data_IF_559621927817
#
_entry.id   IF_559621927817
#
_cell.length_a   1.000
_cell.length_b   1.000
_cell.length_c   1.000
_cell.angle_alpha   90.00
_cell.angle_beta   90.00
_cell.angle_gamma   90.00
#
_symmetry.space_group_name_H-M   'P 1'
#
loop_
_entity.id
_entity.type
_entity.pdbx_description
1 polymer ?
#
# COMPACT_ATOMS: atom_id res chain seq x y z
N UNK A 1 -46.28 16.49 -100.09
CA UNK A 1 -45.46 17.17 -99.89
C UNK A 1 -45.63 18.29 -100.64
N UNK A 2 -44.53 19.60 -99.95
CA UNK A 2 -44.62 21.37 -100.22
C UNK A 2 -44.21 21.88 -98.80
N UNK A 3 -42.71 21.93 -99.15
CA UNK A 3 -41.69 22.81 -97.63
C UNK A 3 -42.45 24.26 -97.28
N UNK A 4 -42.43 24.13 -96.26
CA UNK A 4 -42.76 25.39 -95.26
C UNK A 4 -41.36 26.16 -94.75
N UNK A 5 -41.61 27.54 -94.73
CA UNK A 5 -40.45 28.85 -95.23
C UNK A 5 -40.59 29.19 -93.55
N UNK A 6 -39.23 29.81 -92.99
CA UNK A 6 -38.84 30.93 -92.34
C UNK A 6 -39.07 30.79 -90.92
N UNK A 7 -37.74 30.96 -90.36
CA UNK A 7 -37.08 32.54 -90.31
C UNK A 7 -36.18 32.50 -89.47
N UNK A 8 -34.48 32.98 -90.13
CA UNK A 8 -34.30 34.49 -89.91
C UNK A 8 -33.13 34.65 -88.32
N UNK A 9 -31.92 34.44 -88.71
CA UNK A 9 -31.41 35.35 -87.15
C UNK A 9 -29.43 35.32 -87.93
N UNK A 10 -29.18 36.04 -88.91
CA UNK A 10 -28.48 37.63 -88.39
C UNK A 10 -26.88 36.95 -87.69
N UNK A 11 -25.65 37.84 -88.01
CA UNK A 11 -25.50 38.60 -89.41
C UNK A 11 -23.49 38.75 -89.36
N UNK A 12 -23.34 38.37 -90.57
CA UNK A 12 -22.16 39.11 -90.77
C UNK A 12 -20.55 39.06 -90.13
N UNK A 13 -19.27 38.61 -90.58
CA UNK A 13 -18.87 39.53 -92.28
C UNK A 13 -17.34 40.60 -91.22
N UNK A 14 -16.43 40.30 -90.89
CA UNK A 14 -15.13 40.90 -92.35
C UNK A 14 -14.70 41.98 -91.50
N UNK A 15 -13.25 41.74 -91.42
CA UNK A 15 -12.08 42.97 -91.94
C UNK A 15 -10.49 43.21 -91.20
N UNK A 16 -9.85 43.35 -91.69
CA UNK A 16 -8.42 43.08 -91.73
C UNK A 16 -8.44 44.67 -91.35
N UNK A 17 -7.11 45.65 -90.18
CA UNK A 17 -6.34 45.90 -90.08
C UNK A 17 -5.46 47.00 -88.93
N UNK A 18 -4.40 47.15 -88.22
CA UNK A 18 -3.77 48.03 -88.15
C UNK A 18 -4.25 48.68 -86.69
N UNK A 19 -3.40 48.29 -85.38
CA UNK A 19 -2.43 48.87 -85.04
C UNK A 19 -3.09 50.77 -84.65
N UNK A 20 -3.49 50.38 -82.89
CA UNK A 20 -3.23 51.47 -82.27
C UNK A 20 -2.75 51.27 -80.94
N UNK A 21 -1.38 51.18 -80.59
CA UNK A 21 -1.38 50.95 -78.99
C UNK A 21 -1.49 51.76 -78.37
N UNK A 22 -2.37 51.57 -77.08
CA UNK A 22 -2.65 52.07 -75.77
C UNK A 22 -2.72 51.42 -74.62
N UNK A 23 -1.35 51.04 -74.69
CA UNK A 23 -0.80 50.67 -73.08
C UNK A 23 -1.20 51.86 -72.34
N UNK A 24 -2.11 51.77 -71.45
CA UNK A 24 -2.25 52.96 -70.83
C UNK A 24 -1.21 52.47 -69.74
N UNK A 25 0.09 53.21 -69.87
CA UNK A 25 1.25 52.95 -68.53
C UNK A 25 0.57 54.22 -67.44
N UNK A 26 0.30 53.17 -66.30
CA UNK A 26 0.30 53.99 -65.24
C UNK A 26 1.23 54.32 -64.58
N UNK A 27 1.92 55.69 -64.72
CA UNK A 27 2.67 56.72 -64.54
C UNK A 27 2.34 56.61 -63.01
N UNK A 28 3.57 55.83 -62.21
CA UNK A 28 3.12 56.11 -60.94
C UNK A 28 4.38 57.62 -60.82
N UNK A 29 2.73 58.66 -60.14
CA UNK A 29 4.03 59.97 -59.96
C UNK A 29 4.81 59.68 -58.70
N UNK A 30 5.95 59.66 -59.15
CA UNK A 30 6.98 60.23 -58.26
C UNK A 30 7.19 61.53 -57.79
N UNK A 31 5.97 61.70 -56.65
CA UNK A 31 5.89 63.20 -55.99
C UNK A 31 6.29 62.69 -54.84
N UNK A 32 7.32 63.78 -54.66
CA UNK A 32 8.32 64.01 -52.94
C UNK A 32 7.15 64.91 -52.24
N UNK A 33 6.59 64.47 -51.23
CA UNK A 33 6.29 65.24 -49.88
C UNK A 33 6.86 65.55 -49.37
N UNK A 34 6.82 66.74 -48.76
CA UNK A 34 7.46 66.75 -47.31
C UNK A 34 6.24 66.60 -46.23
N UNK A 35 6.35 66.00 -45.28
CA UNK A 35 5.45 65.57 -44.17
C UNK A 35 6.21 66.32 -42.59
N UNK A 36 5.08 66.58 -41.86
CA UNK A 36 5.39 66.76 -40.37
C UNK A 36 4.81 65.23 -40.00
N UNK A 37 6.34 65.02 -38.67
CA UNK A 37 5.93 63.95 -38.25
C UNK A 37 6.19 63.88 -36.72
N UNK A 38 5.18 63.17 -35.63
CA UNK A 38 5.34 63.20 -33.92
C UNK A 38 6.10 61.74 -34.11
N UNK A 39 6.96 62.54 -33.09
CA UNK A 39 7.74 61.22 -32.27
C UNK A 39 7.33 61.49 -30.60
N UNK A 40 6.74 60.51 -29.98
CA UNK A 40 6.50 60.55 -28.78
C UNK A 40 6.72 59.13 -27.66
N UNK A 41 8.21 58.88 -27.63
CA UNK A 41 8.33 57.63 -27.38
C UNK A 41 7.54 56.54 -26.85
N UNK A 42 6.64 56.11 -28.27
CA UNK A 42 6.00 55.02 -28.47
C UNK A 42 6.23 53.69 -28.15
N UNK A 43 5.46 52.82 -27.10
CA UNK A 43 6.42 51.65 -26.84
C UNK A 43 5.34 50.91 -27.45
N UNK A 44 6.00 49.65 -27.87
CA UNK A 44 4.91 48.59 -28.23
C UNK A 44 5.04 47.24 -27.00
N UNK A 45 4.20 46.57 -26.53
CA UNK A 45 3.94 45.40 -25.95
C UNK A 45 3.59 44.16 -26.75
N UNK A 46 4.06 43.46 -26.88
CA UNK A 46 3.52 41.70 -27.23
C UNK A 46 3.37 41.21 -25.98
N UNK A 47 2.61 40.23 -25.99
CA UNK A 47 2.15 39.32 -24.88
C UNK A 47 2.97 39.89 -23.63
N UNK A 48 2.87 40.89 -23.14
CA UNK A 48 2.98 41.31 -21.78
C UNK A 48 4.72 41.81 -21.63
N UNK A 49 5.28 41.45 -22.74
CA UNK A 49 6.51 42.33 -22.84
C UNK A 49 6.80 43.63 -24.04
N UNK A 50 7.55 44.53 -23.13
CA UNK A 50 7.85 45.18 -23.79
C UNK A 50 8.99 45.20 -24.56
N UNK A 51 8.79 45.39 -25.88
CA UNK A 51 9.57 45.43 -27.23
C UNK A 51 10.49 46.67 -27.54
N UNK A 52 11.91 46.06 -27.33
CA UNK A 52 13.21 47.47 -27.86
C UNK A 52 12.98 47.92 -29.06
N UNK A 53 12.70 49.03 -29.57
CA UNK A 53 12.85 49.76 -30.61
C UNK A 53 14.32 50.47 -31.06
N UNK A 54 14.58 50.10 -32.26
CA UNK A 54 16.15 50.95 -32.37
C UNK A 54 15.75 52.55 -32.97
N UNK A 55 16.33 53.31 -32.24
CA UNK A 55 16.22 54.56 -32.18
C UNK A 55 16.05 54.93 -34.10
N UNK A 56 16.70 54.39 -34.40
CA UNK A 56 16.71 54.84 -36.00
C UNK A 56 15.28 54.61 -36.90
N UNK A 57 14.36 53.62 -35.75
CA UNK A 57 13.04 53.68 -36.97
C UNK A 57 11.99 53.52 -35.26
N UNK A 58 12.22 54.49 -35.25
CA UNK A 58 11.06 54.47 -33.47
C UNK A 58 9.80 54.68 -34.72
N UNK A 59 8.88 54.35 -34.23
CA UNK A 59 7.44 54.73 -34.71
C UNK A 59 7.00 55.84 -34.73
N UNK A 60 6.32 56.91 -35.48
CA UNK A 60 5.80 58.05 -35.41
C UNK A 60 4.63 58.33 -35.65
N UNK A 61 3.87 59.40 -35.50
CA UNK A 61 2.32 59.96 -35.60
C UNK A 61 2.48 61.10 -36.81
N UNK A 62 1.62 60.64 -37.99
CA UNK A 62 1.24 61.20 -38.97
C UNK A 62 -0.29 61.61 -39.25
N UNK A 63 -0.21 63.00 -38.90
CA UNK A 63 -1.77 62.96 -39.45
C UNK A 63 -3.01 62.18 -38.23
N UNK A 64 -2.15 62.21 -37.08
CA UNK A 64 -2.87 61.43 -36.38
C UNK A 64 -3.05 59.65 -36.07
N UNK A 65 -2.27 59.39 -36.73
CA UNK A 65 -2.38 57.62 -37.35
C UNK A 65 -0.87 57.30 -36.81
N UNK A 66 -0.50 56.24 -36.03
CA UNK A 66 0.57 56.09 -35.82
C UNK A 66 1.30 54.88 -36.87
N UNK A 67 2.90 55.06 -37.71
CA UNK A 67 3.62 54.40 -38.35
C UNK A 67 4.38 53.69 -37.40
N UNK A 68 4.42 51.89 -37.44
CA UNK A 68 5.09 51.19 -37.04
C UNK A 68 6.21 50.25 -38.10
N UNK A 69 7.52 50.38 -37.69
CA UNK A 69 8.32 49.52 -39.21
C UNK A 69 7.84 48.31 -38.93
N UNK A 70 7.42 47.90 -40.51
CA UNK A 70 6.90 46.75 -41.20
C UNK A 70 8.30 45.42 -40.16
N UNK A 71 9.11 45.53 -40.55
CA UNK A 71 10.52 44.72 -39.94
C UNK A 71 10.38 44.14 -39.02
N UNK A 72 10.23 45.27 -37.92
CA UNK A 72 9.82 45.16 -36.45
C UNK A 72 9.21 44.24 -36.09
N UNK A 73 7.77 44.67 -36.92
CA UNK A 73 6.17 43.18 -36.72
C UNK A 73 6.67 42.28 -37.29
N UNK A 74 7.16 42.49 -38.44
CA UNK A 74 7.44 40.47 -39.09
C UNK A 74 8.29 39.95 -38.10
N UNK A 75 9.83 40.57 -37.81
CA UNK A 75 10.41 39.50 -36.66
C UNK A 75 9.45 39.33 -35.27
N UNK A 76 8.75 39.94 -35.17
CA UNK A 76 8.16 39.57 -33.51
C UNK A 76 7.48 38.59 -34.19
N UNK A 77 6.56 38.21 -35.82
CA UNK A 77 5.41 37.64 -35.90
C UNK A 77 6.33 36.00 -35.95
N UNK A 78 7.81 35.92 -36.13
CA UNK A 78 8.90 34.93 -36.64
C UNK A 78 8.53 35.33 -38.89
N UNK A 79 8.54 35.94 -39.35
CA UNK A 79 8.51 36.48 -40.60
C UNK A 79 9.46 37.05 -41.26
N UNK A 80 10.06 37.14 -42.36
CA UNK A 80 11.49 37.86 -42.71
C UNK A 80 10.78 38.63 -44.27
N UNK A 81 10.95 39.95 -43.52
CA UNK A 81 10.39 41.25 -44.70
C UNK A 81 11.74 41.63 -45.75
N UNK A 82 11.23 41.57 -46.90
CA UNK A 82 12.20 41.83 -47.57
C UNK A 82 11.82 43.16 -48.91
N UNK A 83 12.60 44.20 -49.29
CA UNK A 83 12.06 45.00 -50.36
C UNK A 83 12.52 44.68 -51.13
N UNK A 84 11.67 44.90 -52.97
CA UNK A 84 12.21 44.29 -53.62
C UNK A 84 11.94 45.71 -54.37
N UNK A 85 12.96 46.27 -54.39
CA UNK A 85 13.29 47.57 -55.60
C UNK A 85 12.79 47.89 -56.79
N UNK A 86 12.87 46.87 -57.57
CA UNK A 86 12.50 46.79 -58.82
C UNK A 86 11.25 46.86 -59.37
N UNK A 87 10.38 46.40 -58.66
CA UNK A 87 9.01 46.35 -58.34
C UNK A 87 8.08 47.08 -57.33
N UNK A 88 8.46 47.75 -56.37
CA UNK A 88 8.62 48.63 -54.91
C UNK A 88 7.78 47.65 -54.43
N UNK A 89 7.79 46.58 -54.40
CA UNK A 89 7.18 45.48 -53.34
C UNK A 89 7.45 44.90 -52.15
N UNK A 90 6.58 45.21 -51.04
CA UNK A 90 7.39 44.49 -49.72
C UNK A 90 7.22 42.72 -50.00
N UNK A 91 7.48 41.92 -49.83
CA UNK A 91 7.77 40.74 -49.36
C UNK A 91 7.59 40.36 -48.00
N UNK A 92 7.01 39.45 -47.39
CA UNK A 92 6.83 38.93 -46.01
C UNK A 92 6.78 37.78 -46.46
N UNK A 93 7.48 36.43 -45.64
CA UNK A 93 7.46 34.90 -45.64
C UNK A 93 7.76 34.90 -44.36
N UNK A 94 7.25 33.15 -44.04
CA UNK A 94 7.58 32.56 -42.96
C UNK A 94 8.58 32.21 -43.10
N UNK A 95 9.36 32.25 -41.33
CA UNK A 95 10.50 31.77 -41.33
C UNK A 95 10.64 29.98 -41.20
N UNK A 96 9.26 29.60 -40.35
CA UNK A 96 9.30 28.00 -40.63
C UNK A 96 9.01 27.49 -41.28
N UNK A 97 9.78 26.25 -41.82
CA UNK A 97 8.49 25.18 -42.66
C UNK A 97 7.26 24.46 -42.14
N UNK A 98 6.58 24.70 -43.21
CA UNK A 98 4.95 24.03 -42.64
C UNK A 98 5.68 22.77 -42.24
N UNK A 99 4.77 21.69 -40.84
CA UNK A 99 5.17 20.33 -40.63
C UNK A 99 5.18 19.69 -41.70
N UNK A 100 6.03 18.96 -42.49
CA UNK A 100 5.43 18.07 -43.81
C UNK A 100 4.59 17.35 -43.23
N UNK A 101 3.22 16.66 -44.34
CA UNK A 101 2.10 15.47 -44.54
C UNK A 101 3.23 14.05 -44.04
N UNK A 102 4.36 13.97 -44.34
CA UNK A 102 5.01 12.64 -44.07
C UNK A 102 5.26 12.65 -42.58
N UNK A 103 6.09 13.72 -41.90
CA UNK A 103 5.66 14.32 -40.49
C UNK A 103 4.84 13.25 -39.52
N UNK A 104 3.21 13.84 -40.01
CA UNK A 104 2.21 13.34 -39.54
C UNK A 104 1.63 12.34 -39.79
N UNK A 105 1.89 11.66 -40.58
CA UNK A 105 1.53 10.49 -41.08
C UNK A 105 2.62 9.09 -40.41
N UNK A 106 3.96 9.19 -40.34
CA UNK A 106 4.92 9.28 -39.47
C UNK A 106 4.95 8.89 -37.94
N UNK A 107 3.98 10.10 -37.08
CA UNK A 107 3.55 10.12 -35.87
C UNK A 107 2.47 9.23 -35.64
N UNK A 108 1.19 9.43 -36.77
CA UNK A 108 -0.28 8.54 -36.79
C UNK A 108 0.04 7.20 -36.61
N UNK A 109 1.21 6.34 -37.59
CA UNK A 109 1.65 5.51 -37.87
C UNK A 109 2.55 4.51 -35.97
N UNK A 110 2.96 5.45 -35.93
CA UNK A 110 3.53 5.16 -34.30
C UNK A 110 2.83 5.49 -33.35
N UNK A 111 1.24 6.02 -33.27
CA UNK A 111 0.76 6.18 -32.35
C UNK A 111 -0.11 4.56 -32.51
N UNK A 112 -0.93 4.42 -33.66
CA UNK A 112 -1.20 3.16 -34.24
C UNK A 112 -0.53 2.07 -33.88
N UNK A 113 0.80 1.95 -34.27
CA UNK A 113 1.75 0.44 -33.39
C UNK A 113 1.73 0.56 -31.63
N UNK A 114 1.50 1.89 -31.07
CA UNK A 114 1.30 1.48 -29.93
C UNK A 114 0.38 1.62 -28.85
N UNK A 115 -0.71 1.68 -29.87
CA UNK A 115 -2.40 1.59 -29.57
C UNK A 115 -2.21 -0.04 -29.34
N UNK A 116 -2.10 -0.49 -30.74
CA UNK A 116 -1.73 -2.11 -30.74
C UNK A 116 -0.99 -2.87 -30.14
N UNK A 117 0.47 -2.43 -29.27
CA UNK A 117 0.75 -2.52 -28.27
C UNK A 117 0.17 -3.17 -26.90
N UNK A 118 -0.37 -1.78 -26.51
CA UNK A 118 -1.29 -1.98 -25.28
C UNK A 118 -2.82 -2.62 -25.32
N UNK A 119 -3.40 -2.93 -26.48
CA UNK A 119 -4.47 -4.11 -26.67
C UNK A 119 -3.62 -5.40 -26.88
N UNK A 120 -2.61 -5.89 -26.70
CA UNK A 120 -2.15 -7.25 -26.38
C UNK A 120 -1.63 -6.88 -25.27
N UNK A 121 -0.40 -6.06 -24.85
CA UNK A 121 -0.33 -6.36 -23.52
C UNK A 121 -1.56 -6.65 -22.23
N UNK A 122 -2.69 -5.08 -22.97
CA UNK A 122 -4.83 -5.54 -21.95
C UNK A 122 -4.50 -7.22 -22.11
N UNK A 123 -4.70 -7.73 -23.62
CA UNK A 123 -4.94 -8.99 -23.56
C UNK A 123 -3.86 -10.30 -22.80
N UNK A 124 -3.05 -9.59 -22.39
CA UNK A 124 -2.26 -10.80 -22.03
C UNK A 124 -2.43 -10.31 -20.24
N UNK A 125 -2.65 -9.26 -19.80
CA UNK A 125 -2.31 -8.97 -18.07
C UNK A 125 -3.96 -9.68 -18.23
N UNK A 126 -5.27 -9.73 -18.71
CA UNK A 126 -6.10 -10.75 -18.62
C UNK A 126 -6.06 -11.85 -18.67
N UNK A 127 -5.19 -12.66 -19.76
CA UNK A 127 -4.99 -14.07 -19.64
C UNK A 127 -4.02 -14.27 -18.11
N UNK A 128 -3.14 -13.47 -17.86
CA UNK A 128 -2.43 -13.74 -16.81
C UNK A 128 -3.40 -13.70 -15.77
N UNK A 129 -4.38 -12.69 -15.30
CA UNK A 129 -5.26 -12.72 -14.14
C UNK A 129 -5.82 -13.86 -14.32
N UNK A 130 -6.46 -14.21 -15.19
CA UNK A 130 -7.31 -15.77 -15.01
C UNK A 130 -6.57 -16.85 -15.28
N UNK A 131 -5.41 -16.93 -15.51
CA UNK A 131 -4.74 -17.94 -14.89
C UNK A 131 -4.04 -18.13 -13.87
N UNK A 132 -3.83 -16.65 -13.37
CA UNK A 132 -3.55 -16.49 -11.75
C UNK A 132 -4.83 -17.01 -11.28
N UNK A 133 -4.97 -18.86 -10.97
CA UNK A 133 -5.64 -19.63 -10.44
C UNK A 133 -5.88 -18.77 -9.01
N UNK A 134 -6.98 -17.81 -8.57
CA UNK A 134 -7.75 -17.71 -7.05
C UNK A 134 -7.25 -18.86 -6.55
N UNK A 135 -6.76 -19.55 -5.59
CA UNK A 135 -6.69 -20.73 -4.64
C UNK A 135 -7.62 -20.08 -3.84
N UNK A 136 -8.58 -20.55 -4.28
CA UNK A 136 -9.64 -20.61 -3.09
C UNK A 136 -9.62 -21.48 -1.84
N UNK A 137 -9.22 -20.03 -1.12
CA UNK A 137 -8.98 -20.33 0.57
C UNK A 137 -10.00 -20.97 1.22
N UNK A 138 -11.12 -20.58 0.58
CA UNK A 138 -12.33 -21.47 1.23
C UNK A 138 -12.10 -23.32 0.83
N UNK A 139 -12.21 -23.81 -0.56
CA UNK A 139 -11.44 -25.18 -1.16
C UNK A 139 -10.27 -25.71 -0.13
N UNK A 140 -9.37 -24.90 0.30
CA UNK A 140 -8.10 -25.27 1.25
C UNK A 140 -8.40 -25.48 2.20
N UNK A 141 -9.14 -24.73 2.54
CA UNK A 141 -9.94 -24.72 4.38
C UNK A 141 -10.55 -25.80 4.28
N UNK A 142 -11.71 -26.36 3.39
CA UNK A 142 -12.78 -27.44 3.47
C UNK A 142 -11.69 -28.53 3.59
N UNK A 143 -10.85 -28.81 2.64
CA UNK A 143 -9.68 -29.81 2.90
C UNK A 143 -8.74 -29.83 3.56
N UNK A 144 -8.64 -28.69 4.52
CA UNK A 144 -8.01 -29.08 5.90
C UNK A 144 -8.74 -29.44 6.88
N UNK A 145 -9.88 -28.80 6.95
CA UNK A 145 -11.23 -29.43 7.82
C UNK A 145 -11.05 -30.97 7.94
N UNK A 146 -11.32 -31.30 6.61
CA UNK A 146 -11.64 -32.45 6.25
C UNK A 146 -10.56 -33.56 6.75
N UNK A 147 -9.41 -33.45 6.83
CA UNK A 147 -7.84 -34.14 6.74
C UNK A 147 -7.26 -33.93 7.89
N UNK A 148 -8.08 -32.84 8.82
CA UNK A 148 -7.53 -32.38 10.03
C UNK A 148 -8.29 -32.58 11.17
N UNK A 149 -9.49 -32.65 11.15
CA UNK A 149 -10.96 -32.68 12.09
C UNK A 149 -11.10 -33.71 13.15
N UNK A 150 -10.20 -35.07 13.02
CA UNK A 150 -10.23 -36.28 14.01
C UNK A 150 -8.14 -36.41 14.01
N UNK A 151 -7.31 -35.33 13.44
CA UNK A 151 -6.18 -35.61 14.41
C UNK A 151 -5.61 -36.19 15.43
N UNK A 152 -6.21 -35.59 16.58
CA UNK A 152 -6.15 -35.43 17.67
C UNK A 152 -6.79 -36.92 18.15
N UNK A 153 -7.61 -37.41 17.05
CA UNK A 153 -8.70 -38.66 17.69
C UNK A 153 -9.74 -38.18 18.81
N UNK A 154 -9.84 -38.72 20.26
CA UNK A 154 -10.40 -37.99 21.53
C UNK A 154 -9.87 -37.04 22.32
N UNK A 155 -8.40 -36.65 21.81
CA UNK A 155 -7.62 -36.17 23.10
C UNK A 155 -8.08 -34.54 22.93
N UNK A 156 -8.52 -34.33 21.69
CA UNK A 156 -8.79 -32.20 21.81
C UNK A 156 -10.10 -32.81 20.86
N UNK A 157 -11.23 -32.48 20.95
CA UNK A 157 -12.62 -31.69 20.31
C UNK A 157 -12.52 -30.44 19.60
N UNK A 158 -13.18 -29.83 18.87
CA UNK A 158 -13.95 -28.42 17.91
C UNK A 158 -12.75 -28.33 17.45
N UNK A 159 -11.66 -28.86 16.82
CA UNK A 159 -11.01 -28.58 16.24
C UNK A 159 -11.72 -27.88 14.46
N UNK A 160 -11.43 -26.73 14.33
CA UNK A 160 -11.90 -25.37 12.96
C UNK A 160 -11.08 -25.15 12.83
N UNK A 161 -10.02 -25.16 11.23
CA UNK A 161 -9.32 -24.47 10.90
C UNK A 161 -10.09 -23.18 9.58
N UNK A 162 -9.58 -22.31 9.94
CA UNK A 162 -9.75 -20.88 9.23
C UNK A 162 -8.84 -20.37 8.50
N UNK A 163 -8.75 -19.73 7.15
CA UNK A 163 -7.77 -19.51 6.65
C UNK A 163 -8.15 -17.63 5.95
N UNK A 164 -7.05 -17.00 5.94
CA UNK A 164 -7.72 -15.78 5.25
C UNK A 164 -6.24 -15.24 4.66
N UNK A 165 -6.41 -13.93 4.24
CA UNK A 165 -5.64 -13.34 3.53
C UNK A 165 -5.25 -13.10 2.00
N UNK A 166 -4.35 -13.97 1.60
CA UNK A 166 -4.12 -14.33 -0.40
C UNK A 166 -2.87 -14.81 -0.22
N UNK A 167 -2.56 -15.30 -1.76
CA UNK A 167 -1.70 -16.27 -2.50
C UNK A 167 -0.64 -16.12 -1.53
N UNK A 168 -0.32 -14.72 -1.04
CA UNK A 168 1.01 -14.87 -0.98
C UNK A 168 1.85 -14.37 1.10
N UNK A 169 0.25 -14.80 1.57
CA UNK A 169 0.24 -14.10 2.63
C UNK A 169 -0.94 -14.89 3.36
N UNK A 170 -0.71 -15.75 4.28
CA UNK A 170 -2.01 -16.65 4.96
C UNK A 170 -1.48 -16.53 6.38
N UNK A 171 -2.85 -15.91 6.78
CA UNK A 171 -3.36 -16.16 8.44
C UNK A 171 -3.79 -17.11 8.48
N UNK A 172 -3.63 -18.35 9.51
CA UNK A 172 -4.26 -19.53 10.13
C UNK A 172 -4.68 -19.26 11.28
N UNK A 173 -5.79 -19.58 11.60
CA UNK A 173 -6.33 -19.35 12.81
C UNK A 173 -7.20 -21.02 12.71
N UNK A 174 -6.60 -21.77 14.33
CA UNK A 174 -7.33 -22.89 14.58
C UNK A 174 -8.49 -22.51 16.04
N UNK A 175 -9.19 -22.71 15.99
CA UNK A 175 -10.06 -22.70 16.95
C UNK A 175 -10.03 -24.49 17.13
N UNK A 176 -10.28 -24.46 19.03
CA UNK A 176 -9.90 -26.09 19.77
C UNK A 176 -10.83 -25.81 21.06
N UNK A 177 -10.72 -26.74 21.19
CA UNK A 177 -11.21 -26.47 22.93
C UNK A 177 -10.17 -26.37 23.68
N UNK A 178 -9.86 -25.74 24.61
CA UNK A 178 -8.52 -24.83 25.05
C UNK A 178 -8.06 -26.02 26.40
N UNK A 179 -8.95 -26.71 27.21
CA UNK A 179 -8.63 -27.30 28.20
C UNK A 179 -8.17 -28.75 27.69
N UNK A 180 -8.93 -29.10 26.53
CA UNK A 180 -7.93 -30.23 25.76
C UNK A 180 -6.35 -30.10 25.08
N UNK A 181 -6.46 -28.68 24.35
CA UNK A 181 -5.45 -28.34 23.78
C UNK A 181 -4.25 -28.26 24.54
N UNK A 182 -4.29 -27.28 26.35
CA UNK A 182 -3.28 -27.11 27.21
C UNK A 182 -2.99 -28.32 27.29
N UNK A 183 -3.76 -29.89 27.40
CA UNK A 183 -2.84 -31.24 27.95
C UNK A 183 -1.95 -32.15 26.79
N UNK A 184 -2.08 -31.14 25.63
CA UNK A 184 -1.50 -32.10 24.77
C UNK A 184 0.23 -31.37 24.81
N UNK A 185 1.00 -32.44 24.85
CA UNK A 185 2.82 -31.90 24.76
C UNK A 185 2.64 -31.20 23.26
N UNK A 186 3.43 -30.17 23.58
CA UNK A 186 4.00 -29.05 22.56
C UNK A 186 4.97 -29.55 21.20
N UNK A 187 5.74 -31.00 21.53
CA UNK A 187 5.83 -31.87 20.20
C UNK A 187 5.01 -32.39 19.33
N UNK A 188 3.67 -32.83 19.92
CA UNK A 188 2.43 -33.23 19.32
C UNK A 188 1.80 -31.95 18.70
N UNK A 189 1.46 -30.99 19.22
CA UNK A 189 1.19 -28.99 18.87
C UNK A 189 2.01 -29.24 17.41
N UNK A 190 3.24 -28.93 17.43
CA UNK A 190 4.35 -28.31 16.62
C UNK A 190 3.89 -29.48 15.50
N UNK A 191 3.86 -30.87 15.37
CA UNK A 191 3.74 -31.90 14.32
C UNK A 191 2.59 -31.37 13.48
N UNK A 192 1.10 -31.21 14.15
CA UNK A 192 0.33 -31.27 13.58
C UNK A 192 -0.25 -29.74 13.01
N UNK A 193 0.76 -28.68 13.54
CA UNK A 193 0.67 -27.79 13.06
C UNK A 193 1.64 -26.96 11.78
N UNK A 194 3.07 -28.04 11.74
CA UNK A 194 3.42 -28.23 10.63
C UNK A 194 3.08 -28.98 9.45
N UNK A 195 1.93 -30.15 9.68
CA UNK A 195 1.77 -30.99 8.96
C UNK A 195 0.40 -30.01 7.75
N UNK A 196 -0.47 -29.31 9.08
CA UNK A 196 -1.43 -27.98 8.34
C UNK A 196 -0.43 -27.11 7.45
N UNK A 197 1.10 -26.51 7.71
CA UNK A 197 1.79 -25.76 6.96
C UNK A 197 2.27 -26.52 5.70
N UNK A 198 2.36 -27.49 6.01
CA UNK A 198 3.19 -28.33 4.76
C UNK A 198 2.22 -28.63 3.24
N UNK A 199 0.77 -28.59 4.29
CA UNK A 199 -0.39 -28.82 3.34
C UNK A 199 -0.74 -27.47 2.58
N UNK A 200 -0.47 -26.34 3.52
CA UNK A 200 -0.75 -25.34 2.37
C UNK A 200 0.47 -25.10 1.38
N UNK A 201 1.14 -25.02 2.09
CA UNK A 201 2.42 -24.66 1.10
C UNK A 201 2.65 -25.77 -0.15
N UNK A 202 2.11 -26.55 -0.43
CA UNK A 202 1.89 -27.74 -1.22
C UNK A 202 1.25 -27.11 -1.94
N UNK A 203 0.12 -26.55 -1.91
CA UNK A 203 -0.75 -25.76 -2.89
C UNK A 203 -0.63 -24.00 -2.82
N UNK A 204 0.26 -23.07 -1.89
CA UNK A 204 0.66 -21.74 -1.83
C UNK A 204 2.34 -21.79 -1.85
N UNK A 205 3.25 -22.40 -2.67
CA UNK A 205 4.40 -22.48 -2.64
C UNK A 205 5.22 -21.54 -1.50
N UNK A 206 4.95 -20.03 -2.02
CA UNK A 206 6.04 -19.30 -1.62
C UNK A 206 5.01 -18.14 -0.36
N UNK A 207 4.35 -18.97 0.20
CA UNK A 207 3.14 -18.48 0.91
C UNK A 207 4.04 -17.69 2.70
N UNK A 208 4.15 -16.83 2.76
CA UNK A 208 4.37 -15.63 4.15
C UNK A 208 3.02 -16.47 4.92
N UNK A 209 3.27 -17.24 5.91
CA UNK A 209 2.37 -17.92 7.12
C UNK A 209 2.71 -17.79 8.75
N UNK A 210 1.12 -17.40 9.29
CA UNK A 210 1.56 -16.96 10.46
C UNK A 210 0.42 -17.43 10.90
N UNK A 211 -0.13 -17.73 12.49
CA UNK A 211 -1.05 -18.35 13.11
C UNK A 211 -1.03 -18.33 14.30
N UNK A 212 -2.87 -18.70 14.91
CA UNK A 212 -3.04 -18.49 16.13
C UNK A 212 -3.67 -19.77 16.74
N UNK A 213 -3.64 -20.25 17.69
CA UNK A 213 -4.53 -20.98 18.46
C UNK A 213 -5.64 -20.39 19.21
N UNK A 214 -6.70 -20.72 18.71
CA UNK A 214 -7.87 -20.20 19.74
C UNK A 214 -9.09 -20.97 20.50
N UNK A 215 -9.49 -20.72 22.04
CA UNK A 215 -10.06 -21.57 22.33
C UNK A 215 -11.60 -21.25 21.35
N UNK A 216 -12.57 -22.37 20.92
CA UNK A 216 -13.89 -21.95 20.60
C UNK A 216 -14.88 -21.66 21.41
N UNK A 217 -14.17 -21.91 22.37
CA UNK A 217 -15.85 -21.18 23.57
C UNK A 217 -15.47 -19.65 23.74
N UNK A 218 -14.23 -19.68 23.96
CA UNK A 218 -14.68 -18.32 24.52
C UNK A 218 -13.52 -16.82 23.09
N UNK A 219 -12.86 -17.76 22.83
CA UNK A 219 -11.66 -17.15 21.72
C UNK A 219 -10.63 -16.74 22.53
N UNK A 220 -10.18 -17.48 23.37
CA UNK A 220 -8.76 -16.56 24.39
C UNK A 220 -7.46 -17.49 23.63
N UNK A 221 -6.87 -16.29 23.19
CA UNK A 221 -5.27 -16.82 22.53
C UNK A 221 -4.74 -18.10 23.13
N UNK A 222 -4.32 -19.22 22.53
CA UNK A 222 -4.06 -20.18 23.49
C UNK A 222 -2.87 -20.66 22.93
N UNK A 223 -2.13 -20.43 21.38
CA UNK A 223 -0.89 -20.56 20.94
C UNK A 223 -0.98 -19.23 20.19
N UNK A 224 0.09 -18.98 19.27
CA UNK A 224 0.65 -18.30 18.40
C UNK A 224 1.87 -18.68 17.40
N UNK A 225 1.81 -19.13 16.36
CA UNK A 225 2.70 -20.03 15.71
C UNK A 225 3.43 -18.79 14.28
N UNK A 226 5.24 -19.02 14.12
CA UNK A 226 5.17 -18.43 12.91
C UNK A 226 6.43 -19.63 12.04
N UNK A 227 6.68 -18.73 10.77
CA UNK A 227 7.78 -20.23 10.44
C UNK A 227 8.96 -19.62 10.38
N UNK A 228 9.86 -20.53 10.86
CA UNK A 228 11.48 -19.90 10.44
C UNK A 228 11.83 -19.91 9.02
N UNK A 229 12.87 -19.95 8.70
CA UNK A 229 13.86 -19.52 7.53
C UNK A 229 13.54 -20.68 6.56
N UNK A 230 13.28 -21.91 6.71
CA UNK A 230 13.60 -23.19 6.59
C UNK A 230 11.71 -23.68 6.51
N UNK A 231 10.52 -22.84 6.73
CA UNK A 231 9.48 -22.94 6.94
C UNK A 231 9.23 -24.04 7.90
N UNK A 232 9.85 -24.06 9.19
CA UNK A 232 9.63 -24.81 10.71
C UNK A 232 8.65 -24.54 11.01
N UNK A 233 7.58 -24.58 11.98
CA UNK A 233 6.86 -24.13 12.17
C UNK A 233 7.69 -23.53 13.84
N UNK A 234 7.12 -22.45 14.47
CA UNK A 234 7.49 -21.94 15.51
C UNK A 234 6.93 -21.59 17.03
N UNK A 235 6.17 -22.29 17.90
CA UNK A 235 5.52 -21.65 18.53
C UNK A 235 6.11 -20.13 19.30
N UNK A 236 5.41 -18.96 18.72
CA UNK A 236 5.75 -17.85 19.57
C UNK A 236 5.47 -18.11 21.51
N UNK A 237 6.66 -17.73 21.89
CA UNK A 237 6.55 -17.64 23.37
C UNK A 237 5.43 -17.06 23.85
N UNK A 238 4.35 -17.56 25.04
CA UNK A 238 3.49 -16.79 25.75
C UNK A 238 4.30 -16.48 26.72
N UNK A 239 3.60 -15.24 26.18
CA UNK A 239 4.17 -14.09 27.61
C UNK A 239 2.66 -14.05 28.74
N UNK A 240 2.64 -14.84 29.59
CA UNK A 240 1.74 -15.24 30.30
C UNK A 240 1.76 -13.67 31.21
N UNK A 241 1.21 -12.92 30.69
CA UNK A 241 1.29 -11.92 31.50
C UNK A 241 0.20 -11.69 33.03
N UNK A 242 0.54 -11.64 34.56
CA UNK A 242 0.65 -11.83 35.81
C UNK A 242 -0.81 -12.31 36.16
N UNK A 243 -2.23 -11.69 35.49
CA UNK A 243 -3.14 -11.99 35.90
C UNK A 243 -3.87 -13.81 35.17
N UNK A 244 -2.48 -14.19 34.04
CA UNK A 244 -3.18 -14.89 33.58
C UNK A 244 -2.70 -16.30 34.33
N UNK A 245 -1.40 -16.11 34.84
CA UNK A 245 -0.65 -16.80 35.33
C UNK A 245 -1.27 -17.10 37.44
N UNK A 246 -1.91 -15.71 37.92
CA UNK A 246 -2.75 -15.80 38.93
C UNK A 246 -4.01 -16.51 38.88
N UNK A 247 -5.06 -16.48 37.99
CA UNK A 247 -6.05 -17.47 37.13
C UNK A 247 -5.62 -19.05 37.65
N UNK A 248 -4.29 -19.25 37.12
CA UNK A 248 -3.97 -20.74 36.41
C UNK A 248 -3.63 -21.32 37.81
N UNK A 249 -2.49 -20.47 38.37
CA UNK A 249 -2.69 -20.83 40.00
C UNK A 249 -3.56 -21.18 41.24
N UNK A 250 -4.36 -20.21 41.05
CA UNK A 250 -5.86 -20.06 41.69
C UNK A 250 -6.50 -21.80 41.58
N UNK A 251 -6.44 -21.57 40.23
CA UNK A 251 -6.95 -23.06 39.79
C UNK A 251 -6.45 -24.35 39.92
N UNK A 252 -5.26 -24.62 40.22
CA UNK A 252 -4.04 -25.47 40.29
C UNK A 252 -4.11 -25.53 41.81
N UNK A 253 -4.15 -24.48 42.70
CA UNK A 253 -3.72 -24.88 43.78
C UNK A 253 -4.73 -24.90 45.40
N UNK A 254 -6.16 -24.26 44.64
CA UNK A 254 -7.37 -23.86 45.71
C UNK A 254 -7.92 -25.02 46.55
N UNK A 255 -7.71 -26.36 46.30
CA UNK A 255 -7.84 -27.78 46.91
C UNK A 255 -6.88 -28.58 46.66
N UNK A 256 -5.64 -28.29 46.51
CA UNK A 256 -4.28 -29.07 46.36
C UNK A 256 -4.07 -29.56 47.72
N UNK A 257 -3.98 -29.35 48.64
CA UNK A 257 -3.58 -29.91 49.89
C UNK A 257 -4.98 -30.58 50.37
N UNK A 258 -5.49 -31.60 51.02
CA UNK A 258 -6.77 -32.53 51.74
C UNK A 258 -6.49 -31.72 53.27
N UNK A 259 -5.84 -30.41 53.40
CA UNK A 259 -5.82 -30.34 54.74
C UNK A 259 -5.38 -28.67 54.70
N UNK A 260 -5.63 -28.01 53.35
CA UNK A 260 -5.81 -26.58 53.09
C UNK A 260 -6.68 -26.72 52.10
N UNK A 261 -8.09 -26.04 52.59
CA UNK A 261 -9.15 -25.62 51.44
C UNK A 261 -8.76 -24.11 51.53
N UNK A 262 -9.24 -23.36 50.00
CA UNK A 262 -9.48 -22.05 49.74
C UNK A 262 -8.74 -21.47 49.99
N UNK A 263 -7.28 -21.90 49.68
CA UNK A 263 -6.10 -21.01 49.39
C UNK A 263 -6.22 -20.11 47.93
N UNK A 264 -6.31 -18.88 48.36
CA UNK A 264 -5.88 -17.73 47.25
C UNK A 264 -4.49 -17.64 46.95
N UNK A 265 -4.26 -17.22 45.70
CA UNK A 265 -3.06 -16.93 45.41
C UNK A 265 -2.99 -15.56 44.55
N UNK A 266 -2.05 -14.49 45.18
CA UNK A 266 -2.23 -13.48 44.20
C UNK A 266 -0.42 -12.80 44.22
N UNK A 267 -0.11 -12.46 42.55
CA UNK A 267 0.90 -12.00 42.18
C UNK A 267 1.20 -10.45 41.94
N UNK A 268 1.57 -9.86 42.52
CA UNK A 268 2.19 -8.57 42.10
C UNK A 268 3.81 -8.21 41.87
N UNK A 269 4.34 -6.80 41.53
CA UNK A 269 5.23 -6.84 40.77
C UNK A 269 5.37 -6.91 39.01
N UNK A 270 6.81 -6.98 38.91
CA UNK A 270 7.00 -7.46 37.29
C UNK A 270 8.11 -9.06 36.76
N UNK A 271 8.52 -9.07 35.57
CA UNK A 271 9.27 -10.66 35.36
C UNK A 271 10.00 -10.94 35.83
N UNK A 272 10.77 -9.74 36.60
CA UNK A 272 12.35 -9.79 37.12
C UNK A 272 11.90 -10.07 38.80
N UNK A 273 11.03 -9.37 39.37
CA UNK A 273 10.89 -9.22 41.00
C UNK A 273 9.50 -9.12 41.43
N UNK A 274 9.28 -10.59 41.90
CA UNK A 274 7.69 -10.85 42.05
C UNK A 274 7.16 -10.83 43.75
N UNK A 275 6.27 -10.28 43.78
CA UNK A 275 5.71 -9.92 45.30
C UNK A 275 4.42 -11.11 44.97
N UNK A 276 4.65 -12.94 46.04
CA UNK A 276 3.62 -13.39 45.98
C UNK A 276 3.04 -13.28 47.05
N UNK A 277 1.65 -13.19 47.22
CA UNK A 277 1.22 -13.43 48.33
C UNK A 277 0.17 -14.74 48.60
N UNK A 278 0.28 -15.39 49.64
CA UNK A 278 -0.81 -17.02 49.55
C UNK A 278 -1.62 -16.58 50.66
N UNK A 279 -2.94 -16.59 50.64
CA UNK A 279 -3.76 -16.53 51.61
C UNK A 279 -4.24 -18.06 52.20
N UNK A 280 -4.15 -18.47 53.08
CA UNK A 280 -4.72 -19.72 53.57
C UNK A 280 -5.19 -20.10 55.14
N UNK A 281 -6.38 -20.67 55.57
CA UNK A 281 -6.92 -21.36 56.91
C UNK A 281 -5.74 -20.74 57.60
N UNK A 282 -5.54 -20.18 58.79
CA UNK A 282 -4.30 -20.38 59.82
C UNK A 282 -4.23 -21.37 60.40
N UNK A 283 -5.19 -21.81 60.98
CA UNK A 283 -5.04 -23.08 62.00
C UNK A 283 -4.56 -24.46 61.00
N UNK A 284 -4.75 -24.49 60.44
CA UNK A 284 -4.43 -25.55 58.67
C UNK A 284 -3.09 -25.61 58.58
N UNK A 285 -2.66 -24.37 58.20
CA UNK A 285 -1.54 -23.75 57.90
C UNK A 285 -0.94 -24.21 59.15
N UNK A 286 -0.62 -24.05 60.12
CA UNK A 286 -0.03 -24.33 61.73
C UNK A 286 -0.26 -25.61 61.77
N UNK A 287 -0.88 -26.45 61.90
CA UNK A 287 -1.17 -28.26 61.60
C UNK A 287 0.20 -28.60 60.36
N UNK A 288 0.56 -28.08 59.66
CA UNK A 288 1.27 -28.68 58.76
C UNK A 288 2.41 -28.89 59.00
N UNK A 289 3.70 -30.04 58.87
CA UNK A 289 4.84 -29.66 59.08
C UNK A 289 5.94 -28.93 58.45
N UNK A 290 6.85 -28.50 58.70
CA UNK A 290 7.97 -27.85 57.94
C UNK A 290 7.87 -28.32 56.70
N UNK A 291 8.13 -29.57 56.60
CA UNK A 291 8.42 -30.25 55.22
C UNK A 291 7.24 -30.47 54.16
N UNK A 292 5.71 -30.05 54.94
CA UNK A 292 4.75 -29.90 53.91
C UNK A 292 4.78 -28.69 53.67
N UNK A 293 4.72 -27.61 54.67
CA UNK A 293 5.07 -25.89 54.52
C UNK A 293 6.26 -25.61 53.01
N UNK A 294 7.08 -26.25 52.98
CA UNK A 294 8.56 -25.99 52.64
C UNK A 294 7.76 -27.27 50.94
N UNK A 295 7.25 -28.16 50.94
CA UNK A 295 6.49 -28.53 49.72
C UNK A 295 5.78 -27.71 49.13
N UNK A 296 4.78 -27.11 49.43
CA UNK A 296 3.90 -26.98 49.03
C UNK A 296 4.44 -25.13 48.40
N UNK A 297 4.88 -24.51 49.18
CA UNK A 297 5.79 -23.78 48.37
C UNK A 297 6.74 -23.56 47.58
N UNK A 298 7.51 -24.64 47.66
CA UNK A 298 8.20 -25.13 46.52
C UNK A 298 7.53 -25.32 45.20
N UNK A 299 6.61 -26.17 45.33
CA UNK A 299 5.45 -26.29 43.89
C UNK A 299 5.04 -25.29 43.43
N UNK A 300 3.94 -24.39 44.04
CA UNK A 300 4.12 -23.09 43.38
C UNK A 300 5.00 -21.95 42.72
N UNK A 301 6.67 -21.93 43.52
CA UNK A 301 7.52 -21.27 43.02
C UNK A 301 8.03 -21.82 41.87
N UNK A 302 8.10 -23.00 41.78
CA UNK A 302 8.41 -23.90 40.70
C UNK A 302 7.15 -23.90 39.24
N UNK A 303 6.37 -23.79 39.84
CA UNK A 303 5.49 -23.36 38.27
C UNK A 303 5.54 -21.46 38.00
N UNK A 304 5.96 -20.90 39.50
CA UNK A 304 6.18 -19.10 39.05
C UNK A 304 7.28 -19.41 37.96
N UNK A 305 8.18 -20.20 38.47
CA UNK A 305 9.60 -19.74 38.02
C UNK A 305 9.68 -20.41 36.50
N UNK A 306 8.82 -21.76 36.37
CA UNK A 306 8.15 -22.17 34.86
C UNK A 306 8.38 -21.24 33.58
N UNK A 307 7.27 -20.67 34.18
CA UNK A 307 7.19 -19.14 33.33
C UNK A 307 8.03 -17.90 33.39
N UNK A 308 8.89 -17.59 34.55
CA UNK A 308 9.21 -16.19 35.10
C UNK A 308 11.11 -16.91 35.77
N UNK A 309 11.47 -17.78 34.65
CA UNK A 309 12.46 -18.26 34.40
C UNK A 309 13.76 -17.76 35.87
N UNK A 310 14.10 -16.43 35.64
CA UNK A 310 15.09 -15.40 36.32
C UNK A 310 14.20 -14.52 36.97
N UNK A 311 13.63 -15.04 37.34
CA UNK A 311 12.78 -13.91 38.76
C UNK A 311 12.95 -13.97 40.09
N UNK A 312 13.19 -13.05 40.86
CA UNK A 312 13.25 -13.26 42.37
C UNK A 312 12.10 -13.03 43.12
N UNK A 313 11.39 -13.95 43.67
CA UNK A 313 10.11 -14.02 44.58
C UNK A 313 10.28 -14.21 45.94
N UNK A 314 9.72 -13.17 46.06
CA UNK A 314 9.36 -12.99 47.47
C UNK A 314 7.70 -12.95 48.17
N UNK A 315 7.69 -14.07 48.83
CA UNK A 315 7.08 -14.60 49.10
C UNK A 315 6.31 -14.31 51.09
N UNK A 316 4.46 -14.03 50.43
CA UNK A 316 4.27 -14.05 52.32
C UNK A 316 2.99 -14.93 52.47
N UNK A 317 2.63 -15.09 53.36
CA UNK A 317 1.44 -16.16 53.65
C UNK A 317 0.72 -15.83 55.41
N UNK A 318 -0.75 -15.69 54.50
CA UNK A 318 -1.38 -15.03 55.39
C UNK A 318 -2.55 -15.90 55.72
N UNK A 319 -2.43 -15.47 57.09
CA UNK A 319 -4.31 -15.80 57.84
C UNK A 319 -5.53 -15.45 56.56
N UNK A 320 -6.10 -16.08 55.96
CA UNK A 320 -7.34 -15.30 55.31
C UNK A 320 -8.24 -14.68 56.15
N UNK A 321 -8.62 -15.27 57.22
CA UNK A 321 -9.58 -14.91 58.64
C UNK A 321 -9.33 -13.66 58.63
N UNK A 322 -7.77 -13.17 59.11
CA UNK A 322 -7.74 -11.61 60.04
C UNK A 322 -6.26 -11.16 59.14
N UNK A 323 -6.14 -11.50 57.93
CA UNK A 323 -4.65 -11.02 57.30
C UNK A 323 -3.46 -11.81 58.21
N UNK A 324 -3.35 -12.05 59.28
CA UNK A 324 -2.24 -11.94 59.89
C UNK A 324 -1.05 -12.98 59.37
N UNK A 325 -0.05 -12.17 59.08
CA UNK A 325 1.15 -13.31 58.45
C UNK A 325 1.53 -14.18 59.06
N UNK A 326 1.71 -15.46 58.41
CA UNK A 326 2.03 -16.77 59.06
C UNK A 326 3.38 -17.10 58.80
N UNK A 327 3.73 -16.70 57.97
CA UNK A 327 5.49 -17.60 57.03
C UNK A 327 5.78 -16.09 56.07
N UNK A 328 7.21 -16.03 56.20
CA UNK A 328 7.47 -15.98 54.95
C UNK A 328 8.34 -16.58 54.34
N UNK A 329 8.59 -16.09 53.04
CA UNK A 329 10.04 -17.24 51.72
C UNK A 329 10.61 -16.40 51.01
N UNK A 330 11.56 -16.62 50.23
CA UNK A 330 12.29 -16.25 49.18
C UNK A 330 12.72 -17.26 48.48
N UNK A 331 13.02 -17.25 47.12
CA UNK A 331 13.32 -17.82 45.99
C UNK A 331 13.90 -16.95 45.04
N UNK A 332 15.19 -17.22 44.54
CA UNK A 332 15.73 -16.75 43.63
C UNK A 332 15.37 -17.89 42.04
N UNK A 333 15.26 -17.16 41.40
CA UNK A 333 15.34 -18.63 39.97
C UNK A 333 16.73 -18.30 39.12
N UNK A 334 17.68 -17.42 39.26
CA UNK A 334 19.11 -17.29 38.80
C UNK A 334 19.60 -18.96 40.09
N UNK A 335 19.35 -18.88 41.01
CA UNK A 335 20.04 -19.53 41.93
C UNK A 335 19.47 -21.06 42.62
N UNK A 336 18.93 -21.52 41.90
CA UNK A 336 18.30 -22.91 41.50
C UNK A 336 17.22 -23.06 42.04
N UNK A 337 16.35 -22.30 42.33
CA UNK A 337 15.22 -21.52 42.52
C UNK A 337 14.51 -22.24 44.17
N UNK A 338 15.50 -22.53 45.05
CA UNK A 338 14.85 -23.57 45.91
C UNK A 338 13.90 -22.13 46.67
N UNK A 339 12.85 -22.70 47.76
CA UNK A 339 11.96 -21.82 48.66
C UNK A 339 13.23 -21.86 49.86
N UNK A 340 13.20 -20.29 50.35
CA UNK A 340 14.14 -20.41 51.85
C UNK A 340 13.12 -19.51 52.49
N UNK A 341 12.19 -20.36 53.96
CA UNK A 341 11.36 -19.80 54.73
C UNK A 341 12.22 -19.21 55.66
N UNK A 342 12.28 -17.96 56.28
CA UNK A 342 12.37 -17.27 56.90
C UNK A 342 12.25 -17.49 58.73
#
# INVERSE_FOLDING_TARGET
MGNWKKTTGVLSASMLLAGALFTSSVEASQATKKVDVHYKDIKIINNGVTIEIDPKTEPFILNGVTYIPLRMMGELYNKTVQWSAPTSTIIIKDQTPPISQATVDALNAQIKAKDAKIAELEAEIEKLKAAAKKVDLDDLEDDLNDDYYDYFGRDVDDIEILLSGNEKKIDVRIDVNGNDWNKVKESKKLSFLQDIVDDILAKLKDADIQGTVKDAKNGKLLDSFSLDSKDNVKLDKKKTDFSDLEDELNDWYFDYYSDLDDVEISLDGDEDEIDLTIEVEGDDWEALTDKQKLNFLQDIVDDILYEYKRAEIYGIVKDDDNGKRLDTFYADGSDDGKVEID
#
